data_IF_086783946871
#
_entry.id   IF_086783946871
#
_cell.length_a   1.000
_cell.length_b   1.000
_cell.length_c   1.000
_cell.angle_alpha   90.00
_cell.angle_beta   90.00
_cell.angle_gamma   90.00
#
_symmetry.space_group_name_H-M   'P 1'
#
loop_
_entity.id
_entity.type
_entity.pdbx_description
1 polymer ?
#
# COMPACT_ATOMS: atom_id res chain seq x y z
N UNK A 1 14.15 -20.60 -15.92
CA UNK A 1 13.93 -19.89 -14.44
C UNK A 1 15.39 -18.94 -14.59
N UNK A 2 15.47 -17.85 -15.26
CA UNK A 2 16.76 -16.60 -14.71
C UNK A 2 17.84 -17.21 -14.04
N UNK A 3 19.35 -17.71 -13.42
CA UNK A 3 19.76 -17.82 -12.56
C UNK A 3 20.11 -15.98 -12.02
N UNK A 4 19.92 -16.14 -11.07
CA UNK A 4 20.56 -15.05 -10.09
C UNK A 4 21.83 -15.00 -10.36
N UNK A 5 22.21 -14.10 -10.77
CA UNK A 5 23.84 -13.71 -11.11
C UNK A 5 24.39 -12.65 -10.10
N UNK A 6 23.76 -11.52 -9.40
CA UNK A 6 23.76 -10.67 -8.83
C UNK A 6 23.03 -10.20 -8.51
N UNK A 7 23.41 -8.73 -7.13
CA UNK A 7 22.91 -7.88 -6.67
C UNK A 7 23.53 -7.01 -6.63
N UNK A 8 23.13 -5.62 -7.37
CA UNK A 8 24.29 -4.89 -7.89
C UNK A 8 23.55 -3.31 -7.56
N UNK A 9 24.39 -2.25 -6.51
CA UNK A 9 23.34 -0.77 -6.50
C UNK A 9 23.04 -0.42 -7.32
N UNK A 10 21.90 0.62 -7.56
CA UNK A 10 21.78 1.66 -8.57
C UNK A 10 22.89 2.62 -8.37
N UNK A 11 23.39 2.77 -9.33
CA UNK A 11 23.88 4.30 -8.97
C UNK A 11 22.87 5.41 -9.51
N UNK A 12 22.14 5.18 -10.05
CA UNK A 12 21.18 6.71 -10.24
C UNK A 12 20.12 6.79 -8.95
N UNK A 13 20.56 8.09 -9.01
CA UNK A 13 19.76 8.89 -8.06
C UNK A 13 17.94 8.76 -8.42
N UNK A 14 17.56 8.46 -7.06
CA UNK A 14 15.50 8.33 -7.67
C UNK A 14 15.09 9.30 -6.21
N UNK A 15 14.11 9.75 -6.59
CA UNK A 15 13.50 10.29 -5.39
C UNK A 15 12.51 9.59 -5.04
N UNK A 16 12.12 9.19 -3.78
CA UNK A 16 10.65 8.06 -2.63
C UNK A 16 10.46 9.57 -2.11
N UNK A 17 8.90 9.42 -2.37
CA UNK A 17 8.00 10.21 -1.99
C UNK A 17 7.02 9.10 -1.15
N UNK A 18 6.41 9.22 0.19
CA UNK A 18 5.54 8.51 1.06
C UNK A 18 4.46 9.45 1.18
N UNK A 19 3.31 9.17 0.78
CA UNK A 19 2.32 10.12 0.29
C UNK A 19 1.30 9.89 1.75
N UNK A 20 0.91 10.21 2.69
CA UNK A 20 -0.25 9.82 3.64
C UNK A 20 -1.76 11.06 3.34
N UNK A 21 -2.39 10.28 2.59
CA UNK A 21 -3.95 10.37 1.61
C UNK A 21 -4.73 11.60 2.61
N UNK A 22 -5.00 10.35 3.41
CA UNK A 22 -5.89 11.14 4.81
C UNK A 22 -5.55 10.46 5.51
N UNK A 23 -6.95 10.62 6.98
CA UNK A 23 -7.05 9.63 7.90
C UNK A 23 -8.38 8.96 8.16
N UNK A 24 -8.87 8.66 6.72
CA UNK A 24 -10.72 8.55 6.34
C UNK A 24 -10.30 6.57 5.70
N UNK A 25 -10.33 6.13 6.92
CA UNK A 25 -11.08 4.50 6.33
C UNK A 25 -12.07 4.23 7.00
N UNK A 26 -12.30 2.61 5.79
CA UNK A 26 -13.75 1.86 6.01
C UNK A 26 -13.44 1.15 6.96
N UNK A 27 -11.97 0.45 7.48
CA UNK A 27 -12.43 0.12 8.62
C UNK A 27 -12.12 0.88 10.11
N UNK A 28 -12.09 -0.27 10.99
CA UNK A 28 -11.92 0.53 12.34
C UNK A 28 -11.06 -0.53 13.18
N UNK A 29 -10.46 -1.48 13.08
CA UNK A 29 -9.22 -2.24 13.55
C UNK A 29 -8.95 -1.71 14.91
N UNK A 30 -8.72 -2.47 16.21
CA UNK A 30 -8.84 -2.37 17.37
C UNK A 30 -7.27 -2.25 18.01
N UNK A 31 -6.43 -2.35 16.85
CA UNK A 31 -4.79 -1.94 16.86
C UNK A 31 -4.08 -1.16 15.95
N UNK A 32 -5.25 -0.30 15.54
CA UNK A 32 -4.81 1.14 14.45
C UNK A 32 -5.25 2.17 15.54
N UNK A 33 -4.04 3.18 15.12
CA UNK A 33 -4.02 4.44 15.74
C UNK A 33 -5.48 5.01 15.04
N UNK A 34 -6.36 5.93 16.03
CA UNK A 34 -7.23 6.39 15.51
C UNK A 34 -6.93 7.50 14.17
N UNK A 35 -5.79 8.45 14.74
CA UNK A 35 -5.34 9.22 13.91
C UNK A 35 -5.29 8.32 12.34
N UNK A 36 -5.20 6.99 11.91
CA UNK A 36 -5.56 6.47 10.75
C UNK A 36 -6.81 6.03 10.35
N UNK A 37 -8.03 6.20 10.90
CA UNK A 37 -8.94 6.15 10.46
C UNK A 37 -10.59 6.69 10.81
N UNK A 38 -10.32 8.02 11.88
CA UNK A 38 -11.00 8.47 12.43
C UNK A 38 -12.12 9.52 11.27
N UNK A 39 -11.40 9.90 9.93
CA UNK A 39 -11.50 10.56 9.12
C UNK A 39 -11.70 12.25 9.00
N UNK A 40 -11.83 12.75 10.61
CA UNK A 40 -11.59 13.90 10.35
C UNK A 40 -10.48 15.03 9.67
N UNK A 41 -9.79 14.43 8.95
CA UNK A 41 -8.67 14.73 7.99
C UNK A 41 -8.61 14.36 6.35
N UNK A 42 -9.94 13.93 5.81
CA UNK A 42 -10.16 13.63 4.76
C UNK A 42 -9.50 14.21 3.45
N UNK A 43 -8.94 15.30 3.38
CA UNK A 43 -8.27 16.22 2.66
C UNK A 43 -9.27 15.81 0.71
N UNK A 44 -10.22 16.09 1.44
CA UNK A 44 -10.95 16.37 -0.40
C UNK A 44 -11.42 17.46 -0.76
N UNK A 45 -10.80 19.33 -0.03
CA UNK A 45 -11.63 20.09 -0.56
C UNK A 45 -10.34 20.24 -1.67
N UNK A 46 -11.29 21.62 -2.82
CA UNK A 46 -10.44 21.96 -3.68
C UNK A 46 -9.11 22.87 -3.22
N UNK A 47 -8.70 23.25 -2.30
CA UNK A 47 -7.91 23.93 -1.96
C UNK A 47 -6.87 22.57 -1.61
N UNK A 48 -7.23 21.61 -0.71
CA UNK A 48 -6.32 20.64 -0.70
C UNK A 48 -6.18 20.28 -2.07
N UNK A 49 -6.92 19.54 -3.50
CA UNK A 49 -6.20 19.22 -4.66
C UNK A 49 -5.82 20.05 -5.63
N UNK A 50 -5.65 21.49 -5.02
CA UNK A 50 -4.74 22.32 -5.46
C UNK A 50 -3.57 22.41 -5.35
N UNK A 51 -3.54 22.30 -3.97
CA UNK A 51 -2.33 22.20 -3.13
C UNK A 51 -1.72 20.65 -3.72
N UNK A 52 -2.32 19.46 -3.79
CA UNK A 52 -1.27 18.40 -4.50
C UNK A 52 -1.18 18.42 -5.90
N UNK A 53 -1.51 19.48 -7.18
CA UNK A 53 -0.72 19.56 -8.20
C UNK A 53 -0.10 20.52 -7.90
N UNK A 54 -0.02 21.70 -7.08
CA UNK A 54 0.85 22.18 -6.93
C UNK A 54 2.65 21.67 -6.87
N UNK A 55 2.01 20.56 -5.24
CA UNK A 55 3.22 20.28 -4.50
C UNK A 55 3.88 18.87 -6.33
N UNK A 56 3.27 18.29 -6.66
CA UNK A 56 3.57 17.04 -7.85
C UNK A 56 4.31 18.17 -9.31
N UNK A 57 3.73 19.56 -9.63
CA UNK A 57 4.88 20.29 -10.97
C UNK A 57 5.93 20.73 -9.82
N UNK A 58 6.09 21.21 -8.84
CA UNK A 58 7.18 21.47 -8.05
C UNK A 58 8.40 19.87 -7.91
N UNK A 59 7.81 19.34 -7.72
CA UNK A 59 8.71 17.79 -7.71
C UNK A 59 8.92 17.55 -8.93
N UNK A 60 8.29 17.88 -9.99
CA UNK A 60 8.23 17.62 -11.30
C UNK A 60 9.33 18.86 -12.29
N UNK A 61 9.14 20.15 -12.28
CA UNK A 61 9.99 20.61 -12.34
C UNK A 61 11.55 20.88 -11.81
N UNK A 62 11.75 20.29 -10.14
CA UNK A 62 12.49 21.08 -9.65
C UNK A 62 14.08 19.50 -9.58
N UNK A 63 13.38 18.15 -9.14
CA UNK A 63 13.95 16.83 -8.84
C UNK A 63 14.79 16.46 -10.75
N UNK A 64 14.17 16.17 -11.36
CA UNK A 64 15.01 16.14 -12.78
C UNK A 64 16.33 17.06 -12.98
N UNK A 65 16.32 18.30 -12.48
CA UNK A 65 16.98 19.07 -12.46
C UNK A 65 18.03 19.53 -11.68
N UNK A 66 18.07 18.18 -10.52
CA UNK A 66 19.00 17.72 -9.90
C UNK A 66 19.60 16.37 -9.44
N UNK A 67 19.59 16.03 -10.86
CA UNK A 67 19.94 14.55 -11.32
C UNK A 67 18.82 13.57 -11.16
N UNK A 68 17.62 13.49 -10.45
CA UNK A 68 17.02 12.32 -10.03
C UNK A 68 16.05 12.31 -11.57
N UNK A 69 16.09 10.55 -11.64
CA UNK A 69 16.09 10.43 -12.52
C UNK A 69 14.61 9.37 -12.65
N UNK A 70 14.80 8.67 -11.45
CA UNK A 70 13.34 8.01 -11.20
C UNK A 70 12.74 8.78 -9.71
N UNK A 71 11.49 9.17 -9.91
CA UNK A 71 10.19 9.31 -9.11
C UNK A 71 9.43 7.95 -8.56
N UNK A 72 9.58 7.47 -7.21
CA UNK A 72 8.72 6.55 -6.71
C UNK A 72 7.24 7.00 -6.00
N UNK A 73 6.61 6.90 -6.04
CA UNK A 73 5.51 7.28 -5.26
C UNK A 73 4.38 6.14 -4.11
N UNK A 74 4.94 6.10 -3.23
CA UNK A 74 4.09 5.21 -2.12
C UNK A 74 2.77 5.68 -1.47
N UNK A 75 1.73 5.67 -1.89
CA UNK A 75 0.41 5.84 -1.31
C UNK A 75 0.16 5.46 0.24
N UNK A 76 -0.19 6.30 1.30
CA UNK A 76 -0.72 5.26 2.15
C UNK A 76 -1.40 6.14 3.21
N UNK A 77 -1.59 6.01 4.37
CA UNK A 77 -2.90 6.83 5.16
C UNK A 77 -4.02 6.88 4.90
N UNK A 78 -4.87 6.34 6.00
CA UNK A 78 -6.39 6.04 5.97
C UNK A 78 -6.55 4.73 5.19
N UNK A 79 -7.82 4.83 4.22
CA UNK A 79 -7.66 4.07 3.18
C UNK A 79 -7.33 4.57 2.02
N UNK A 80 -6.37 4.76 0.99
CA UNK A 80 -6.25 5.27 -0.04
C UNK A 80 -7.20 4.93 -0.99
N UNK A 81 -7.43 3.78 -1.47
CA UNK A 81 -8.60 3.47 -2.34
C UNK A 81 -9.82 4.06 -1.93
N UNK A 82 -10.24 4.47 -0.78
CA UNK A 82 -11.36 5.03 -0.40
C UNK A 82 -11.41 6.81 -0.81
N UNK A 83 -10.17 7.15 -0.24
CA UNK A 83 -9.90 8.46 -0.80
C UNK A 83 -10.31 8.95 -2.64
N UNK A 84 -11.83 9.65 -2.15
CA UNK A 84 -12.16 10.53 -3.52
C UNK A 84 -10.85 10.79 -4.68
N UNK A 85 -10.12 11.99 -3.87
CA UNK A 85 -9.22 12.25 -4.97
C UNK A 85 -8.44 11.26 -5.57
N UNK A 86 -7.68 10.16 -5.34
CA UNK A 86 -6.85 9.30 -5.76
C UNK A 86 -6.74 9.03 -7.05
N UNK A 87 -7.77 8.75 -7.73
CA UNK A 87 -7.94 8.85 -9.22
C UNK A 87 -7.38 9.79 -10.17
N UNK A 88 -8.21 10.90 -9.86
CA UNK A 88 -7.75 12.68 -9.90
C UNK A 88 -6.29 13.19 -10.04
N UNK A 89 -5.40 12.35 -9.43
CA UNK A 89 -4.78 12.78 -8.29
C UNK A 89 -3.74 11.53 -9.28
N UNK A 90 -3.64 10.34 -9.24
CA UNK A 90 -3.01 9.47 -10.03
C UNK A 90 -2.41 9.69 -11.85
N UNK A 91 -3.79 9.80 -12.17
CA UNK A 91 -4.01 10.70 -13.50
C UNK A 91 -3.04 11.91 -14.17
N UNK A 92 -2.90 13.10 -12.83
CA UNK A 92 -2.37 13.95 -12.98
C UNK A 92 -1.15 13.94 -12.61
N UNK A 93 -0.52 13.13 -11.57
CA UNK A 93 0.99 12.32 -11.59
C UNK A 93 1.45 12.07 -12.81
N UNK A 94 0.33 10.88 -13.43
CA UNK A 94 0.99 9.99 -14.53
C UNK A 94 1.37 11.34 -15.72
N UNK A 95 0.58 12.12 -15.83
CA UNK A 95 0.52 13.11 -17.38
C UNK A 95 1.64 14.14 -16.90
N UNK A 96 1.84 14.64 -15.74
CA UNK A 96 3.05 15.29 -15.61
C UNK A 96 4.27 15.19 -15.49
N UNK A 97 4.70 13.95 -14.94
CA UNK A 97 5.63 13.01 -14.85
C UNK A 97 6.22 12.65 -16.98
N UNK A 98 4.95 12.40 -17.24
CA UNK A 98 5.37 12.42 -18.72
C UNK A 98 5.70 13.33 -19.37
N UNK A 99 5.84 14.86 -19.12
CA UNK A 99 5.88 15.66 -19.91
C UNK A 99 7.14 16.50 -19.15
N UNK A 100 7.91 15.70 -17.86
CA UNK A 100 8.88 16.41 -17.01
C UNK A 100 10.45 15.26 -17.12
N UNK A 101 11.48 16.07 -16.76
CA UNK A 101 12.57 15.53 -16.58
C UNK A 101 12.85 14.13 -16.35
N UNK A 102 11.82 13.38 -15.34
CA UNK A 102 12.10 12.00 -15.11
C UNK A 102 12.44 10.69 -16.04
N UNK A 103 12.95 10.13 -15.66
CA UNK A 103 13.01 8.65 -17.26
C UNK A 103 11.51 7.58 -16.57
N UNK A 104 11.54 7.71 -15.65
CA UNK A 104 10.94 6.53 -15.01
C UNK A 104 9.90 6.71 -13.40
N UNK A 105 8.65 6.91 -13.68
CA UNK A 105 7.92 6.66 -12.55
C UNK A 105 7.82 5.30 -12.00
N UNK A 106 7.30 5.21 -11.02
CA UNK A 106 6.95 3.74 -10.17
C UNK A 106 5.73 4.27 -8.77
N UNK A 107 4.80 3.95 -9.26
CA UNK A 107 3.44 4.37 -7.74
C UNK A 107 3.25 2.87 -7.45
N UNK A 108 3.06 2.87 -5.65
CA UNK A 108 3.10 2.04 -5.37
C UNK A 108 1.72 2.45 -3.95
N UNK A 109 0.85 1.29 -3.43
CA UNK A 109 0.21 1.81 -2.48
C UNK A 109 -0.08 0.68 -1.58
N UNK A 110 -0.35 1.55 -0.04
CA UNK A 110 -0.73 0.46 0.80
C UNK A 110 -2.47 0.53 0.79
N UNK A 111 -2.91 -0.88 1.56
CA UNK A 111 -4.19 -0.67 0.84
C UNK A 111 -4.78 -1.65 2.13
N UNK A 112 -5.66 -2.00 2.49
CA UNK A 112 -6.59 -3.14 3.08
C UNK A 112 -7.55 -3.50 2.18
N UNK A 113 -7.60 -3.25 0.63
CA UNK A 113 -8.01 -3.98 -0.37
C UNK A 113 -9.70 -3.92 -0.29
N UNK A 114 -10.27 -3.23 0.20
CA UNK A 114 -11.59 -2.98 0.73
C UNK A 114 -12.67 -2.16 -0.57
N UNK A 115 -11.79 -1.80 -1.30
CA UNK A 115 -12.18 -1.28 -2.59
C UNK A 115 -13.01 -2.22 -3.70
N UNK A 116 -14.18 -2.17 -4.02
CA UNK A 116 -14.51 -3.12 -5.23
C UNK A 116 -14.13 -3.59 -6.05
N UNK A 117 -14.07 -4.30 -7.14
CA UNK A 117 -13.20 -5.06 -7.59
C UNK A 117 -13.57 -4.14 -9.18
N UNK A 118 -14.64 -3.03 -9.35
CA UNK A 118 -14.57 -2.59 -10.36
C UNK A 118 -13.87 -1.10 -10.00
N UNK A 119 -13.68 -0.56 -8.97
CA UNK A 119 -12.41 0.72 -8.47
C UNK A 119 -11.34 0.17 -9.41
N UNK A 120 -10.41 -1.16 -8.69
CA UNK A 120 -9.43 -1.81 -8.85
C UNK A 120 -9.41 -1.72 -10.53
N UNK A 121 -10.39 -2.68 -11.46
CA UNK A 121 -9.99 -2.49 -12.81
C UNK A 121 -10.10 -0.82 -13.58
N UNK A 122 -10.02 -0.34 -12.62
CA UNK A 122 -10.65 1.20 -13.68
C UNK A 122 -9.31 1.98 -13.01
N UNK A 123 -8.58 1.42 -12.12
CA UNK A 123 -7.49 2.28 -11.70
C UNK A 123 -5.98 1.20 -11.38
N UNK A 124 -6.19 -0.04 -11.63
CA UNK A 124 -4.64 -0.86 -11.41
C UNK A 124 -3.34 -0.51 -12.13
N UNK A 125 -3.96 0.19 -13.33
CA UNK A 125 -2.67 0.68 -14.08
C UNK A 125 -1.58 1.16 -13.62
N UNK A 126 -2.94 2.42 -12.91
CA UNK A 126 -1.26 3.46 -12.38
C UNK A 126 -0.56 2.78 -11.23
N UNK A 127 -0.78 1.76 -11.31
CA UNK A 127 -0.10 1.12 -9.94
C UNK A 127 1.80 -0.03 -10.29
N UNK A 128 2.63 0.08 -10.02
CA UNK A 128 3.51 -1.03 -9.92
C UNK A 128 3.77 -2.01 -8.86
N UNK A 129 3.15 -1.61 -7.67
CA UNK A 129 3.38 -2.38 -6.52
C UNK A 129 2.36 -2.00 -5.44
N UNK A 130 1.63 -3.37 -4.80
CA UNK A 130 1.04 -3.25 -3.54
C UNK A 130 1.01 -4.05 -2.70
N UNK A 131 0.69 -3.40 -1.57
CA UNK A 131 1.09 -3.90 -0.08
C UNK A 131 -0.61 -3.98 0.20
N UNK A 132 -1.07 -5.16 0.19
CA UNK A 132 -2.37 -5.71 0.44
C UNK A 132 -2.13 -5.64 2.15
N UNK A 133 -2.93 -5.12 2.92
CA UNK A 133 -3.16 -5.37 5.26
C UNK A 133 -4.44 -6.34 4.80
N UNK A 134 -4.49 -7.43 5.11
CA UNK A 134 -5.23 -8.49 5.73
C UNK A 134 -6.00 -7.75 6.62
N UNK A 135 -7.11 -7.64 7.55
CA UNK A 135 -7.53 -7.20 8.94
C UNK A 135 -8.56 -7.57 9.22
N UNK A 136 -7.94 -8.98 9.77
CA UNK A 136 -9.16 -9.84 9.88
C UNK A 136 -10.49 -9.38 10.85
N UNK A 137 -10.60 -8.68 11.70
CA UNK A 137 -11.47 -7.57 12.50
C UNK A 137 -12.51 -7.69 11.61
N UNK A 138 -12.35 -6.67 10.20
CA UNK A 138 -13.08 -5.89 9.28
C UNK A 138 -13.34 -6.59 8.04
N UNK A 139 -12.07 -7.24 7.44
CA UNK A 139 -12.12 -7.82 6.01
C UNK A 139 -13.23 -8.81 5.67
N UNK A 140 -13.64 -9.22 4.50
CA UNK A 140 -14.64 -9.66 4.09
C UNK A 140 -13.34 -10.72 3.43
N UNK A 141 -12.88 -12.26 3.66
CA UNK A 141 -12.00 -12.74 3.15
C UNK A 141 -12.52 -13.29 1.45
N UNK A 142 -13.40 -13.30 1.56
CA UNK A 142 -14.26 -13.67 0.14
C UNK A 142 -13.55 -12.74 -0.95
N UNK A 143 -14.14 -11.34 -0.71
CA UNK A 143 -14.42 -10.36 -1.44
C UNK A 143 -12.62 -9.82 -1.25
N UNK A 144 -11.74 -10.15 -0.51
CA UNK A 144 -9.97 -9.95 -0.31
C UNK A 144 -9.66 -10.73 -1.67
N UNK A 145 -9.83 -12.25 -1.11
CA UNK A 145 -8.95 -13.48 -2.01
C UNK A 145 -9.70 -12.80 -3.28
N UNK A 146 -10.94 -12.85 -3.93
CA UNK A 146 -11.54 -12.26 -5.67
C UNK A 146 -10.91 -11.25 -5.96
N UNK A 147 -10.25 -10.03 -4.98
CA UNK A 147 -9.67 -8.88 -5.61
C UNK A 147 -8.06 -9.32 -6.01
N UNK A 148 -7.46 -9.99 -5.12
CA UNK A 148 -6.40 -10.78 -5.01
C UNK A 148 -6.14 -11.40 -6.25
N UNK A 149 -7.01 -12.36 -6.62
CA UNK A 149 -7.28 -13.19 -8.29
C UNK A 149 -7.08 -12.57 -9.07
N UNK A 150 -7.76 -11.48 -8.82
CA UNK A 150 -7.85 -10.33 -10.45
C UNK A 150 -7.10 -9.12 -10.55
N UNK A 151 -5.87 -9.03 -9.60
CA UNK A 151 -4.71 -8.41 -9.12
C UNK A 151 -3.38 -9.32 -9.92
N UNK A 152 -3.20 -10.40 -9.16
CA UNK A 152 -2.23 -11.96 -9.35
C UNK A 152 -1.67 -11.75 -11.07
N UNK A 153 -2.28 -11.69 -11.77
CA UNK A 153 -2.45 -11.34 -13.11
C UNK A 153 -1.98 -9.49 -13.51
N UNK A 154 -1.83 -8.91 -12.97
CA UNK A 154 -1.43 -7.40 -13.24
C UNK A 154 -0.35 -6.95 -12.87
N UNK A 155 0.39 -7.48 -11.71
CA UNK A 155 1.69 -7.01 -10.53
C UNK A 155 1.34 -8.23 -9.65
N UNK A 156 2.73 -8.27 -9.15
CA UNK A 156 3.48 -9.33 -7.62
C UNK A 156 2.27 -8.63 -6.64
N UNK A 157 1.30 -9.39 -6.04
CA UNK A 157 0.85 -8.66 -4.96
C UNK A 157 1.21 -9.76 -3.43
N UNK A 158 1.26 -8.18 -2.23
CA UNK A 158 1.93 -8.49 -1.27
C UNK A 158 0.58 -8.82 -0.74
N UNK A 159 0.10 -9.80 0.35
CA UNK A 159 -0.65 -9.85 1.42
C UNK A 159 0.06 -9.87 2.77
N UNK A 160 -0.30 -8.45 3.33
CA UNK A 160 0.39 -8.66 4.63
C UNK A 160 -0.73 -9.24 5.84
N UNK A 161 -0.34 -10.25 6.55
CA UNK A 161 -1.14 -10.94 7.28
C UNK A 161 -1.14 -10.09 9.08
N UNK A 162 -2.18 -9.19 8.86
CA UNK A 162 -1.96 -8.46 10.72
C UNK A 162 -2.40 -9.37 11.79
N UNK A 163 -1.04 -10.26 12.15
CA UNK A 163 -1.55 -11.14 13.00
C UNK A 163 -1.73 -10.69 14.46
N UNK A 164 -3.20 -11.22 14.62
CA UNK A 164 -4.11 -10.33 15.60
C UNK A 164 -4.27 -11.75 16.44
N UNK A 165 -3.64 -11.68 17.85
CA UNK A 165 -3.82 -12.70 18.45
C UNK A 165 -4.58 -13.42 18.76
N UNK A 166 -6.38 -12.90 19.11
CA UNK A 166 -6.94 -13.94 19.63
C UNK A 166 -7.26 -14.52 18.36
N UNK A 167 -7.07 -14.10 17.09
CA UNK A 167 -7.44 -14.89 15.58
C UNK A 167 -6.45 -15.14 15.03
N UNK A 168 -5.24 -15.90 15.56
CA UNK A 168 -4.11 -16.28 14.92
C UNK A 168 -3.91 -17.09 14.07
N UNK A 169 -4.54 -18.23 14.40
CA UNK A 169 -5.17 -19.73 13.45
C UNK A 169 -5.96 -19.41 12.00
N UNK A 170 -7.07 -18.25 12.45
CA UNK A 170 -7.74 -17.85 10.93
C UNK A 170 -6.77 -17.56 10.17
N UNK A 171 -5.62 -16.11 10.77
CA UNK A 171 -5.26 -15.34 9.59
C UNK A 171 -4.16 -16.40 8.90
N UNK A 172 -3.64 -17.20 9.47
CA UNK A 172 -3.02 -18.78 9.05
C UNK A 172 -3.48 -19.41 8.08
N UNK A 173 -4.52 -20.35 8.28
CA UNK A 173 -5.52 -20.57 7.56
C UNK A 173 -6.13 -19.58 6.37
N UNK A 174 -6.26 -18.49 6.56
CA UNK A 174 -5.99 -17.55 5.15
C UNK A 174 -5.28 -17.66 4.42
N UNK A 175 -4.39 -17.54 5.14
CA UNK A 175 -2.52 -16.92 4.35
C UNK A 175 -2.69 -18.71 3.12
N UNK A 176 -2.67 -19.97 3.89
CA UNK A 176 -2.99 -20.97 3.06
C UNK A 176 -4.05 -21.28 2.38
N UNK A 177 -4.97 -20.80 2.40
CA UNK A 177 -5.71 -20.53 1.36
C UNK A 177 -5.19 -19.37 -0.02
N UNK A 178 -4.77 -18.30 0.76
CA UNK A 178 -4.12 -17.42 -0.52
C UNK A 178 -3.24 -18.62 -1.37
N UNK A 179 -2.00 -19.07 -0.61
CA UNK A 179 -0.75 -19.91 -0.79
C UNK A 179 -1.49 -20.30 -1.71
N UNK A 180 -2.52 -21.36 -1.82
CA UNK A 180 -3.32 -22.60 -2.46
C UNK A 180 -3.45 -22.27 -3.98
N UNK A 181 -4.16 -20.78 -3.29
CA UNK A 181 -5.19 -20.77 -5.24
C UNK A 181 -4.68 -19.10 -5.56
N UNK A 182 -3.28 -18.92 -5.06
CA UNK A 182 -3.01 -17.79 -5.83
C UNK A 182 -1.48 -18.44 -6.67
N UNK A 183 -1.09 -17.62 -8.08
CA UNK A 183 -0.02 -18.54 -8.26
C UNK A 183 1.15 -16.86 -8.61
N UNK A 184 0.47 -15.76 -8.41
CA UNK A 184 1.81 -14.37 -8.55
C UNK A 184 1.01 -13.98 -7.24
N UNK A 185 1.86 -13.70 -5.74
CA UNK A 185 2.25 -13.70 -4.31
C UNK A 185 2.70 -13.67 -3.82
N UNK A 186 3.15 -12.45 -2.38
CA UNK A 186 3.87 -12.90 -1.56
C UNK A 186 2.87 -12.82 -0.04
N UNK A 187 3.22 -13.52 0.96
CA UNK A 187 2.31 -13.29 2.32
C UNK A 187 3.61 -13.23 2.90
N UNK A 188 3.30 -12.03 3.60
CA UNK A 188 4.19 -11.50 4.60
C UNK A 188 3.63 -11.44 6.50
N UNK A 189 3.89 -12.54 7.15
CA UNK A 189 3.25 -11.89 8.61
C UNK A 189 3.78 -10.56 9.12
N UNK A 190 2.94 -9.82 9.58
CA UNK A 190 3.37 -8.51 10.27
C UNK A 190 2.78 -9.02 11.65
N UNK A 191 3.99 -9.03 12.78
CA UNK A 191 3.34 -8.47 13.92
C UNK A 191 2.62 -7.83 14.44
N UNK A 192 1.75 -7.56 15.10
CA UNK A 192 0.82 -6.38 15.50
C UNK A 192 2.16 -5.10 16.44
N UNK A 193 1.83 -3.96 16.32
CA UNK A 193 2.95 -3.18 17.33
C UNK A 193 2.39 -2.53 18.42
N UNK A 194 2.96 -3.03 19.51
CA UNK A 194 2.02 -1.99 20.50
C UNK A 194 2.07 -0.38 20.37
N UNK A 195 2.34 0.18 19.42
CA UNK A 195 2.15 1.78 19.29
C UNK A 195 2.37 1.82 17.75
N UNK A 196 1.99 2.50 16.57
CA UNK A 196 2.16 2.73 15.69
C UNK A 196 3.08 4.16 15.32
N UNK A 197 4.63 3.95 16.12
CA UNK A 197 5.72 4.90 15.99
C UNK A 197 7.16 4.19 15.58
N UNK A 198 7.66 5.20 15.93
CA UNK A 198 9.09 4.73 15.70
C UNK A 198 9.79 3.87 16.77
N UNK A 199 9.02 4.01 17.96
CA UNK A 199 9.31 3.36 19.05
C UNK A 199 8.75 1.66 19.13
N UNK A 200 7.61 1.85 18.02
CA UNK A 200 6.45 1.06 18.39
C UNK A 200 7.53 -0.82 18.55
N UNK A 201 7.35 -1.43 19.33
CA UNK A 201 7.95 -2.98 19.47
C UNK A 201 6.86 -3.89 18.90
N UNK A 202 6.82 -4.79 18.19
CA UNK A 202 5.81 -6.49 18.06
C UNK A 202 5.74 -6.63 19.56
N UNK A 203 4.12 -6.86 19.24
CA UNK A 203 3.58 -7.26 21.44
C UNK A 203 3.83 -8.23 21.35
N UNK A 204 3.84 -8.86 22.26
CA UNK A 204 4.08 -9.88 23.45
C UNK A 204 3.01 -11.19 23.01
N UNK A 205 3.33 -11.80 21.82
CA UNK A 205 1.98 -13.37 21.91
C UNK A 205 2.34 -13.81 23.50
N UNK A 206 0.84 -14.51 23.89
CA UNK A 206 0.67 -15.14 24.82
C UNK A 206 0.94 -16.33 24.79
N UNK A 207 0.97 -17.24 23.98
CA UNK A 207 1.37 -18.20 23.49
C UNK A 207 2.72 -18.91 22.86
N UNK A 208 3.16 -19.94 23.49
CA UNK A 208 4.57 -20.12 22.79
C UNK A 208 5.15 -20.56 20.82
N UNK A 209 3.74 -20.92 20.80
CA UNK A 209 4.13 -21.14 19.68
C UNK A 209 3.28 -20.35 18.49
N UNK A 210 2.92 -19.11 18.85
CA UNK A 210 2.47 -17.53 18.21
C UNK A 210 4.02 -17.48 17.97
N UNK A 211 4.81 -17.56 19.16
CA UNK A 211 6.00 -16.43 19.55
C UNK A 211 7.25 -17.22 18.11
N UNK A 212 7.23 -19.03 18.20
CA UNK A 212 8.32 -19.64 17.52
C UNK A 212 7.41 -19.61 16.10
N UNK A 213 6.66 -18.64 15.60
CA UNK A 213 6.16 -18.94 14.83
C UNK A 213 6.74 -17.82 13.37
N UNK A 214 7.03 -17.15 13.92
CA UNK A 214 8.26 -15.67 13.37
C UNK A 214 9.73 -15.90 13.56
#
# INVERSE_FOLDING_TARGET
>A
MDELVGIVPTTERFLNVTWVTSNLCNFNCSYCSPNNHIGDYTNTSNKHLSNCRRLIDKICSVYPRKGHKKLRIFFSGGEPSYWKPLPQILRYITDTVKRSGFEQLSIGINTNLSSDTTWWKDNWEYFDHMSASFHIESCNQELYLERLKFLQDKFSVTSRMMMLEDRFQEIVDFSDRICSELNNYHVEYIPLLTELSNRGVPIEYKEQWMKDFF
#
